data_IF_665382724334
#
_entry.id   IF_665382724334
#
_cell.length_a   1.000
_cell.length_b   1.000
_cell.length_c   1.000
_cell.angle_alpha   90.00
_cell.angle_beta   90.00
_cell.angle_gamma   90.00
#
_symmetry.space_group_name_H-M   'P 1'
#
loop_
_entity.id
_entity.type
_entity.pdbx_description
1 polymer ?
#
# COMPACT_ATOMS: atom_id res chain seq x y z
N UNK A 1 -63.65 -21.54 -42.51
CA UNK A 1 -62.16 -20.25 -42.21
C UNK A 1 -61.78 -20.48 -40.60
N UNK A 2 -60.90 -21.21 -40.18
CA UNK A 2 -60.53 -21.28 -38.92
C UNK A 2 -58.67 -21.34 -38.89
N UNK A 3 -58.51 -19.85 -38.79
CA UNK A 3 -56.62 -20.37 -38.74
C UNK A 3 -56.49 -20.53 -37.11
N UNK A 4 -55.41 -21.50 -37.41
CA UNK A 4 -54.76 -22.39 -36.23
C UNK A 4 -53.95 -21.17 -35.51
N UNK A 5 -53.68 -20.61 -34.34
CA UNK A 5 -52.63 -19.79 -33.83
C UNK A 5 -51.55 -20.82 -33.25
N UNK A 6 -50.34 -21.14 -33.61
CA UNK A 6 -49.52 -21.28 -32.46
C UNK A 6 -48.54 -20.48 -31.62
N UNK A 7 -49.00 -20.66 -30.24
CA UNK A 7 -48.88 -19.82 -29.30
C UNK A 7 -46.89 -20.60 -28.91
N UNK A 8 -46.13 -19.64 -29.50
CA UNK A 8 -44.63 -19.93 -28.83
C UNK A 8 -44.05 -19.20 -27.96
N UNK A 9 -43.94 -20.40 -26.85
CA UNK A 9 -43.22 -20.02 -25.70
C UNK A 9 -41.82 -19.68 -25.32
N UNK A 10 -41.73 -18.24 -25.47
CA UNK A 10 -40.05 -17.56 -25.03
C UNK A 10 -40.01 -18.29 -23.55
N UNK A 11 -39.14 -19.35 -23.27
CA UNK A 11 -38.26 -19.38 -22.01
C UNK A 11 -37.67 -18.21 -22.14
N UNK A 12 -37.53 -17.38 -21.54
CA UNK A 12 -36.54 -16.15 -20.94
C UNK A 12 -35.63 -16.90 -19.84
N UNK A 13 -34.40 -17.73 -20.41
CA UNK A 13 -33.16 -17.87 -19.58
C UNK A 13 -32.89 -16.31 -18.49
N UNK A 14 -33.12 -16.18 -17.90
CA UNK A 14 -32.12 -15.50 -17.32
C UNK A 14 -30.93 -15.72 -16.14
N UNK A 15 -29.93 -15.88 -17.02
CA UNK A 15 -28.73 -16.21 -16.08
C UNK A 15 -28.70 -15.41 -15.23
N UNK A 16 -28.84 -16.07 -14.32
CA UNK A 16 -28.07 -15.14 -12.64
C UNK A 16 -26.72 -15.35 -12.80
N UNK A 17 -26.05 -14.42 -12.94
CA UNK A 17 -24.18 -14.22 -12.83
C UNK A 17 -23.98 -14.87 -11.82
N UNK A 18 -23.47 -16.40 -11.87
CA UNK A 18 -22.59 -16.70 -10.06
C UNK A 18 -21.46 -15.78 -9.69
N UNK A 19 -22.06 -15.12 -8.53
CA UNK A 19 -20.98 -14.28 -7.75
C UNK A 19 -20.35 -15.76 -7.30
N UNK A 20 -19.04 -15.23 -8.04
CA UNK A 20 -17.75 -16.62 -7.64
C UNK A 20 -17.61 -16.37 -5.75
N UNK A 21 -18.21 -17.41 -5.27
CA UNK A 21 -17.77 -17.64 -3.54
C UNK A 21 -16.35 -17.19 -3.83
N UNK A 22 -16.39 -16.20 -2.58
CA UNK A 22 -14.99 -15.89 -2.28
C UNK A 22 -14.40 -17.46 -1.46
N UNK A 23 -13.21 -17.49 -1.98
CA UNK A 23 -12.47 -18.71 -1.17
C UNK A 23 -11.72 -18.42 0.03
N UNK A 24 -12.42 -17.91 0.90
CA UNK A 24 -11.84 -17.24 2.23
C UNK A 24 -11.07 -18.53 2.93
N UNK A 25 -10.46 -18.51 3.66
CA UNK A 25 -9.40 -19.84 4.49
C UNK A 25 -10.64 -19.82 5.44
N UNK A 26 -10.65 -21.28 6.06
CA UNK A 26 -11.59 -22.22 6.85
C UNK A 26 -11.64 -21.37 8.48
N UNK A 27 -10.29 -20.75 8.99
CA UNK A 27 -10.36 -19.89 10.17
C UNK A 27 -10.66 -18.78 10.06
N UNK A 28 -11.27 -17.94 8.87
CA UNK A 28 -11.83 -16.67 8.50
C UNK A 28 -13.03 -16.58 8.50
N UNK A 29 -13.59 -15.37 9.05
CA UNK A 29 -14.81 -15.68 9.21
C UNK A 29 -15.07 -14.06 8.83
N UNK A 30 -16.40 -13.46 7.77
CA UNK A 30 -16.44 -12.13 7.60
C UNK A 30 -18.23 -11.99 7.94
N UNK A 31 -18.19 -10.73 8.42
CA UNK A 31 -19.83 -10.08 8.84
C UNK A 31 -19.65 -8.62 8.11
N UNK A 32 -20.64 -8.13 7.70
CA UNK A 32 -21.13 -6.72 7.04
C UNK A 32 -22.29 -6.71 7.98
N UNK A 33 -22.02 -5.37 9.09
CA UNK A 33 -23.10 -5.29 10.18
C UNK A 33 -24.02 -4.27 9.51
N UNK A 34 -24.90 -3.67 9.84
CA UNK A 34 -26.10 -3.43 9.27
C UNK A 34 -25.48 -1.75 8.50
N UNK A 35 -24.80 -0.99 9.34
CA UNK A 35 -24.08 -0.11 9.26
C UNK A 35 -23.21 0.26 7.79
N UNK A 36 -22.77 -1.19 7.54
CA UNK A 36 -21.60 -1.56 6.52
C UNK A 36 -20.33 -1.28 6.81
N UNK A 37 -20.36 -1.46 8.30
CA UNK A 37 -18.76 -1.91 9.26
C UNK A 37 -18.44 -3.49 8.42
N UNK A 38 -17.55 -3.62 7.83
CA UNK A 38 -17.20 -4.77 7.52
C UNK A 38 -16.05 -5.45 8.85
N UNK A 39 -16.56 -6.46 9.28
CA UNK A 39 -15.53 -7.56 10.66
C UNK A 39 -15.35 -8.62 9.91
N UNK A 40 -13.83 -8.45 10.14
CA UNK A 40 -13.27 -9.97 9.74
C UNK A 40 -12.99 -10.39 11.07
N UNK A 41 -13.13 -12.04 11.00
CA UNK A 41 -12.43 -12.71 12.11
C UNK A 41 -11.81 -13.75 12.06
N UNK A 42 -10.38 -13.69 12.44
CA UNK A 42 -9.10 -15.53 11.82
C UNK A 42 -9.18 -15.63 13.55
N UNK A 43 -9.51 -16.77 13.32
CA UNK A 43 -9.75 -17.48 14.39
C UNK A 43 -7.67 -18.50 14.70
N UNK A 44 -7.31 -18.10 15.51
CA UNK A 44 -6.02 -18.80 15.79
C UNK A 44 -5.73 -18.58 17.04
N UNK A 45 -5.77 -20.34 17.55
CA UNK A 45 -5.67 -20.79 18.56
C UNK A 45 -4.07 -21.12 19.18
N UNK A 46 -3.15 -20.23 18.75
CA UNK A 46 -1.74 -21.13 18.81
C UNK A 46 -1.07 -19.88 19.72
N UNK A 47 -1.58 -19.28 20.55
CA UNK A 47 -0.82 -18.70 20.83
C UNK A 47 -2.38 -17.75 21.91
N UNK A 48 -2.17 -17.15 23.38
CA UNK A 48 -3.23 -17.16 24.31
C UNK A 48 -3.22 -15.61 23.85
N UNK A 49 -3.37 -14.71 22.81
CA UNK A 49 -3.21 -13.82 22.20
C UNK A 49 -4.18 -13.35 21.30
N UNK A 50 -4.79 -11.91 21.23
CA UNK A 50 -5.84 -11.79 20.51
C UNK A 50 -5.18 -10.46 19.82
N UNK A 51 -5.28 -10.00 18.44
CA UNK A 51 -4.58 -8.58 18.03
C UNK A 51 -6.11 -7.59 17.42
N UNK A 52 -6.69 -6.80 17.58
CA UNK A 52 -7.54 -6.13 16.92
C UNK A 52 -7.30 -5.09 16.68
N UNK A 53 -7.77 -4.61 15.28
CA UNK A 53 -7.19 -3.71 14.31
C UNK A 53 -8.33 -3.00 13.75
N UNK A 54 -8.49 -1.96 12.98
CA UNK A 54 -9.29 -0.94 12.72
C UNK A 54 -8.44 -0.06 11.24
N UNK A 55 -9.00 -0.52 10.40
CA UNK A 55 -8.47 0.30 9.19
C UNK A 55 -9.41 0.76 8.76
N UNK A 56 -8.99 2.21 7.85
CA UNK A 56 -10.18 2.73 7.15
C UNK A 56 -9.31 3.41 5.39
N UNK A 57 -10.22 3.23 4.48
CA UNK A 57 -9.33 3.50 2.93
C UNK A 57 -9.47 5.26 3.39
N UNK A 58 -7.81 5.88 3.63
CA UNK A 58 -7.55 6.89 3.85
C UNK A 58 -6.05 6.82 3.58
N UNK A 59 -5.43 7.85 4.34
CA UNK A 59 -3.88 8.09 3.79
C UNK A 59 -3.57 9.17 2.51
N UNK A 60 -2.15 9.41 2.33
CA UNK A 60 -1.70 10.12 1.86
C UNK A 60 -2.58 10.19 0.62
N UNK A 61 -3.47 9.37 -0.16
CA UNK A 61 -3.87 9.33 -1.80
C UNK A 61 -4.84 10.03 -1.17
N UNK A 62 -5.76 10.58 -0.14
CA UNK A 62 -7.11 11.25 0.29
C UNK A 62 -6.40 12.64 0.65
N UNK A 63 -5.44 13.06 0.79
CA UNK A 63 -5.06 14.43 1.44
C UNK A 63 -4.43 14.92 0.36
N UNK A 64 -4.82 16.82 -0.30
CA UNK A 64 -4.49 17.69 -0.77
C UNK A 64 -3.09 18.44 -0.33
N UNK A 65 -2.90 18.96 -0.84
CA UNK A 65 -1.26 19.21 -0.48
C UNK A 65 -1.49 20.09 0.68
N UNK A 66 -2.78 20.95 1.29
CA UNK A 66 -2.69 21.65 2.77
C UNK A 66 -2.95 20.72 3.47
N UNK A 67 -3.50 19.59 3.25
CA UNK A 67 -3.59 18.34 4.94
C UNK A 67 -2.93 17.08 4.38
N UNK A 68 -1.39 17.38 4.08
CA UNK A 68 -0.80 16.41 3.54
C UNK A 68 0.13 16.08 5.08
N UNK A 69 -0.18 14.99 5.71
CA UNK A 69 0.24 14.15 6.83
C UNK A 69 -0.96 14.58 7.85
N UNK A 70 -1.72 14.82 7.87
CA UNK A 70 -3.19 14.88 8.23
C UNK A 70 -3.94 13.93 9.39
N UNK A 71 -3.62 12.36 8.32
CA UNK A 71 -4.48 11.08 8.96
C UNK A 71 -3.31 11.04 9.92
N UNK A 72 -1.76 10.96 9.31
CA UNK A 72 -0.94 10.71 10.45
C UNK A 72 -1.44 11.27 12.25
N UNK A 73 -1.11 12.58 11.64
CA UNK A 73 -1.26 13.29 13.28
C UNK A 73 -3.04 12.60 13.62
N UNK A 74 -3.52 12.32 13.08
CA UNK A 74 -4.81 12.31 13.45
C UNK A 74 -4.86 10.69 13.84
N UNK A 75 -4.11 10.13 13.28
CA UNK A 75 -4.55 8.25 14.15
C UNK A 75 -3.60 8.65 15.49
N UNK A 76 -2.47 9.15 15.38
CA UNK A 76 -1.85 9.62 16.85
C UNK A 76 -2.75 10.15 17.31
N UNK A 77 -3.71 10.69 17.73
CA UNK A 77 -4.65 11.31 18.65
C UNK A 77 -5.47 10.28 18.57
N UNK A 78 -6.04 9.51 18.30
CA UNK A 78 -6.70 8.08 18.45
C UNK A 78 -6.44 7.36 19.78
N UNK A 79 -5.00 6.98 20.31
CA UNK A 79 -4.81 6.62 21.14
C UNK A 79 -4.45 7.48 22.55
N UNK A 80 -4.82 8.86 22.14
CA UNK A 80 -4.34 9.36 23.76
C UNK A 80 -5.82 9.72 24.74
N UNK A 81 -6.83 10.66 24.03
CA UNK A 81 -7.82 10.36 24.79
C UNK A 81 -9.40 10.33 24.09
N UNK A 82 -10.02 9.98 24.97
CA UNK A 82 -11.57 9.24 24.62
C UNK A 82 -12.59 9.62 25.40
N UNK A 83 -14.03 8.91 25.20
CA UNK A 83 -14.81 9.55 26.00
C UNK A 83 -15.25 8.62 27.17
N UNK A 84 -14.21 7.62 27.49
CA UNK A 84 -14.09 6.58 28.53
C UNK A 84 -13.04 7.22 29.30
N UNK A 85 -11.61 7.77 28.83
CA UNK A 85 -10.66 8.46 29.38
C UNK A 85 -9.99 9.60 29.04
N UNK A 86 -10.74 10.61 29.32
CA UNK A 86 -9.91 11.72 29.25
C UNK A 86 -8.98 12.22 28.57
N UNK A 87 -7.69 11.63 29.38
CA UNK A 87 -6.35 12.50 28.74
C UNK A 87 -5.58 10.90 28.88
N UNK A 88 -4.28 11.18 27.89
CA UNK A 88 -3.45 10.75 27.72
C UNK A 88 -2.91 9.52 28.91
N UNK A 89 -2.85 9.63 29.85
CA UNK A 89 -2.49 9.13 30.99
C UNK A 89 -3.51 7.79 31.84
N UNK A 90 -4.81 8.33 31.87
CA UNK A 90 -5.55 7.50 31.84
C UNK A 90 -5.46 5.96 30.87
N UNK A 91 -5.62 6.68 29.59
CA UNK A 91 -5.19 5.99 28.60
C UNK A 91 -4.05 5.09 28.59
N UNK A 92 -3.16 5.56 28.78
CA UNK A 92 -1.93 4.31 29.22
C UNK A 92 -2.00 4.11 30.14
N UNK A 93 -2.44 3.87 31.58
CA UNK A 93 -3.12 3.16 32.22
C UNK A 93 -3.52 2.03 32.10
N UNK A 94 -5.08 2.26 31.08
CA UNK A 94 -5.82 1.79 31.05
C UNK A 94 -5.13 0.23 29.43
N UNK A 95 -4.57 0.99 28.51
CA UNK A 95 -3.96 0.10 27.95
C UNK A 95 -2.80 -0.48 28.42
N UNK A 96 -1.79 -0.55 29.92
CA UNK A 96 -1.03 -0.89 30.35
C UNK A 96 -1.92 -2.60 31.30
N UNK A 97 -2.99 -1.84 31.80
CA UNK A 97 -3.89 -3.06 32.54
C UNK A 97 -4.37 -4.15 31.64
N UNK A 98 -4.77 -3.87 30.83
CA UNK A 98 -4.70 -4.35 29.46
C UNK A 98 -4.09 -5.58 28.68
N UNK A 99 -2.73 -4.76 29.01
CA UNK A 99 -1.32 -6.04 28.67
C UNK A 99 -1.09 -5.78 27.07
N UNK A 100 -1.75 -4.21 26.47
CA UNK A 100 -1.84 -3.76 25.04
C UNK A 100 0.05 -3.66 24.86
N UNK A 101 -0.27 -4.01 23.59
CA UNK A 101 0.99 -3.23 22.83
C UNK A 101 0.49 -3.03 21.33
N UNK A 102 0.19 -1.73 21.26
CA UNK A 102 -0.35 -0.86 20.03
C UNK A 102 0.70 -0.39 19.12
N UNK A 103 0.04 -0.17 17.97
CA UNK A 103 0.47 0.72 16.89
C UNK A 103 -0.25 1.27 16.01
N UNK A 104 0.02 2.39 15.14
CA UNK A 104 -0.85 2.83 14.29
C UNK A 104 0.34 3.23 13.04
N UNK A 105 -0.17 2.87 11.35
CA UNK A 105 0.33 2.69 10.48
C UNK A 105 -0.40 3.67 9.27
N UNK A 106 0.06 4.61 8.66
CA UNK A 106 -0.79 5.85 7.87
C UNK A 106 0.58 5.38 6.29
N UNK A 107 -0.16 4.51 5.20
CA UNK A 107 0.08 4.62 3.79
C UNK A 107 -0.19 5.09 2.79
N UNK A 108 0.22 5.26 1.81
CA UNK A 108 -0.43 5.29 0.60
C UNK A 108 -2.12 5.21 0.84
N UNK A 109 -2.54 4.45 0.60
CA UNK A 109 -4.10 3.86 0.41
C UNK A 109 -4.88 3.76 1.90
N UNK A 110 -4.33 3.63 3.24
CA UNK A 110 -4.82 2.99 3.99
C UNK A 110 -4.13 3.75 5.27
N UNK A 111 -5.26 3.84 6.41
CA UNK A 111 -4.69 4.09 7.50
C UNK A 111 -5.00 2.70 8.62
N UNK A 112 -4.20 2.49 9.52
CA UNK A 112 -4.27 1.47 10.67
C UNK A 112 -4.25 1.70 11.83
N UNK A 113 -5.28 1.24 12.48
CA UNK A 113 -4.66 1.26 14.16
C UNK A 113 -4.86 0.00 14.68
N UNK A 114 -4.05 -0.84 15.32
CA UNK A 114 -4.04 -1.75 16.19
C UNK A 114 -3.65 -2.22 17.90
N UNK A 115 -4.38 -3.01 17.93
CA UNK A 115 -3.05 -3.48 19.33
C UNK A 115 -3.27 -5.07 19.89
N UNK A 116 -2.13 -5.23 20.19
CA UNK A 116 -2.52 -7.29 20.89
C UNK A 116 -2.26 -7.19 21.87
N UNK A 117 -3.43 -8.34 22.55
CA UNK A 117 -3.34 -8.14 23.97
C UNK A 117 -3.33 -9.90 24.77
N UNK A 118 -3.51 -10.34 25.84
CA UNK A 118 -4.39 -11.23 25.80
C UNK A 118 -5.60 -11.28 25.51
N UNK A 119 -6.06 -12.64 25.32
CA UNK A 119 -7.16 -13.10 24.77
C UNK A 119 -8.02 -13.08 25.92
N UNK A 120 -8.05 -13.26 27.05
CA UNK A 120 -9.17 -13.28 27.94
C UNK A 120 -9.39 -11.17 28.16
N UNK A 121 -8.78 -10.62 27.89
CA UNK A 121 -8.96 -9.05 28.14
C UNK A 121 -10.06 -8.65 26.18
N UNK A 122 -10.06 -9.63 25.21
CA UNK A 122 -10.87 -9.15 24.39
C UNK A 122 -11.41 -8.57 24.66
N UNK A 123 -12.59 -8.65 25.14
CA UNK A 123 -13.93 -8.01 25.58
C UNK A 123 -14.13 -6.47 25.91
N UNK A 124 -12.85 -6.19 26.99
CA UNK A 124 -12.53 -5.38 27.37
C UNK A 124 -11.61 -4.56 26.06
N UNK A 125 -11.02 -4.86 25.26
CA UNK A 125 -10.06 -4.25 24.01
C UNK A 125 -11.16 -3.92 23.22
N UNK A 126 -12.42 -4.65 22.99
CA UNK A 126 -13.18 -4.31 21.75
C UNK A 126 -14.29 -2.76 22.38
N UNK A 127 -14.38 -3.16 23.72
CA UNK A 127 -14.97 -1.48 24.13
C UNK A 127 -13.86 0.16 24.26
N UNK A 128 -12.79 -0.79 24.20
CA UNK A 128 -11.19 0.61 24.04
C UNK A 128 -11.50 0.66 22.76
N UNK A 129 -11.75 -0.16 21.72
CA UNK A 129 -11.54 0.21 20.33
C UNK A 129 -12.39 0.78 20.09
N UNK A 130 -13.83 0.99 20.54
CA UNK A 130 -14.97 1.47 19.96
C UNK A 130 -14.76 2.93 20.76
N UNK A 131 -14.43 2.68 21.74
CA UNK A 131 -13.94 4.41 22.35
C UNK A 131 -13.35 5.40 21.56
N UNK A 132 -11.87 4.54 21.58
CA UNK A 132 -10.98 5.48 20.66
C UNK A 132 -11.56 5.97 19.38
N UNK A 133 -11.54 5.27 18.32
CA UNK A 133 -12.35 5.38 16.63
C UNK A 133 -13.67 6.33 16.89
N UNK A 134 -14.54 6.12 17.79
CA UNK A 134 -16.04 7.05 17.52
C UNK A 134 -15.74 8.07 17.80
N UNK A 135 -15.33 8.18 19.20
CA UNK A 135 -14.81 8.89 20.28
C UNK A 135 -13.90 9.51 20.96
N UNK A 136 -12.99 10.13 19.92
CA UNK A 136 -11.54 10.34 20.08
C UNK A 136 -12.03 11.63 21.20
N UNK A 137 -11.35 11.98 21.84
CA UNK A 137 -11.24 14.04 22.86
C UNK A 137 -9.61 14.28 22.15
N UNK A 138 -10.14 14.89 20.65
CA UNK A 138 -8.76 15.94 20.27
C UNK A 138 -8.76 17.16 21.07
N UNK A 139 -7.45 17.41 21.76
CA UNK A 139 -7.62 18.42 22.41
C UNK A 139 -5.81 19.26 21.38
N UNK A 140 -5.78 20.79 21.94
CA UNK A 140 -4.70 21.20 21.29
C UNK A 140 -3.10 20.94 22.09
N UNK A 141 -3.04 20.85 23.31
CA UNK A 141 -1.79 20.49 23.40
C UNK A 141 -1.27 19.17 23.06
N UNK A 142 -2.16 18.44 23.11
CA UNK A 142 -2.01 17.07 22.59
C UNK A 142 -1.28 17.11 20.42
N UNK A 143 -2.19 18.01 20.12
CA UNK A 143 -2.27 18.28 18.86
C UNK A 143 -0.29 18.63 18.41
N UNK A 144 -0.04 19.58 19.53
CA UNK A 144 1.07 20.49 19.33
C UNK A 144 2.45 19.54 19.48
N UNK A 145 2.13 18.34 20.43
CA UNK A 145 3.39 17.16 20.81
C UNK A 145 3.18 17.09 19.49
N UNK A 146 2.49 15.89 19.25
CA UNK A 146 2.32 15.05 18.01
C UNK A 146 2.69 15.96 16.46
N UNK A 147 2.63 17.29 16.56
CA UNK A 147 3.17 17.91 15.44
C UNK A 147 4.18 18.15 15.67
N UNK A 148 5.25 18.49 16.91
CA UNK A 148 6.58 17.98 17.28
C UNK A 148 7.26 17.46 16.55
N UNK A 149 6.31 16.01 17.37
CA UNK A 149 7.33 14.54 16.92
C UNK A 149 7.10 14.55 15.73
N UNK A 150 6.20 14.89 14.63
CA UNK A 150 6.30 14.57 13.52
C UNK A 150 6.96 15.39 12.77
N UNK A 151 7.35 16.46 12.64
CA UNK A 151 8.59 17.74 12.63
C UNK A 151 9.46 17.14 12.57
N UNK A 152 9.94 16.12 14.19
CA UNK A 152 11.34 16.00 14.27
C UNK A 152 11.98 14.53 12.86
N UNK A 153 10.66 13.91 13.25
CA UNK A 153 10.61 12.74 12.47
C UNK A 153 10.80 12.79 10.65
N UNK A 154 10.13 13.90 10.86
CA UNK A 154 10.86 14.65 9.56
C UNK A 154 12.23 15.00 8.72
N UNK A 155 12.62 15.83 10.14
CA UNK A 155 13.66 16.21 9.95
C UNK A 155 14.85 15.28 9.94
N UNK A 156 14.69 14.35 10.78
CA UNK A 156 15.28 12.89 10.50
C UNK A 156 15.63 12.36 9.17
N UNK A 157 14.29 12.60 8.88
CA UNK A 157 14.36 11.95 7.03
C UNK A 157 14.70 12.75 6.00
N UNK A 158 14.94 13.80 6.25
CA UNK A 158 15.26 15.03 5.49
C UNK A 158 16.84 15.40 5.77
N UNK A 159 17.55 14.97 6.42
CA UNK A 159 19.00 14.56 6.82
C UNK A 159 19.11 13.29 6.01
N UNK A 160 18.41 12.52 5.00
CA UNK A 160 19.07 11.34 4.31
C UNK A 160 19.03 11.71 2.89
N UNK A 161 19.84 11.47 1.89
CA UNK A 161 20.17 11.43 0.85
C UNK A 161 18.85 11.08 0.26
N UNK A 162 18.60 9.37 0.19
CA UNK A 162 17.76 9.08 -0.06
C UNK A 162 16.11 9.55 -0.01
N UNK A 163 15.99 9.79 1.09
CA UNK A 163 14.62 10.50 1.09
C UNK A 163 14.52 12.01 0.69
N UNK A 164 15.60 12.49 -0.05
CA UNK A 164 15.42 13.79 -0.79
C UNK A 164 15.37 13.60 -2.40
N UNK A 165 15.92 12.19 -2.37
CA UNK A 165 16.08 11.76 -3.49
C UNK A 165 14.43 10.93 -4.58
N UNK A 166 13.99 10.29 -3.31
CA UNK A 166 12.93 9.76 -3.77
C UNK A 166 11.56 10.66 -3.40
N UNK A 167 11.56 11.78 -2.92
CA UNK A 167 10.67 13.28 -3.07
C UNK A 167 10.56 13.00 -4.84
N UNK A 168 11.95 13.57 -5.13
CA UNK A 168 12.04 13.70 -6.34
C UNK A 168 11.84 13.26 -7.07
N UNK A 169 11.93 11.80 -7.31
CA UNK A 169 11.35 10.72 -7.78
C UNK A 169 9.53 10.97 -7.92
N UNK A 170 9.06 11.09 -6.66
CA UNK A 170 7.78 10.79 -6.62
C UNK A 170 6.94 12.15 -7.44
N UNK A 171 7.95 13.33 -7.60
CA UNK A 171 7.17 14.71 -7.91
C UNK A 171 7.67 14.39 -10.02
N UNK A 172 8.58 13.64 -10.07
CA UNK A 172 9.21 13.52 -11.83
C UNK A 172 8.17 12.25 -11.79
N UNK A 173 7.84 11.57 -11.61
CA UNK A 173 6.73 10.72 -11.49
C UNK A 173 5.39 11.00 -11.38
N UNK A 174 4.61 11.62 -10.47
CA UNK A 174 3.89 11.83 -9.86
C UNK A 174 3.06 12.72 -10.44
N UNK A 175 4.25 14.31 -10.68
CA UNK A 175 3.42 15.44 -10.76
C UNK A 175 3.01 16.52 -9.69
N UNK A 176 1.91 16.89 -10.15
CA UNK A 176 1.31 17.70 -8.72
C UNK A 176 0.87 16.89 -7.73
N UNK A 177 0.43 15.86 -7.77
CA UNK A 177 -0.23 14.69 -7.10
C UNK A 177 0.89 14.13 -6.65
N UNK A 178 2.31 14.26 -6.18
CA UNK A 178 3.12 13.69 -5.59
C UNK A 178 3.58 13.39 -4.55
N UNK A 179 2.62 14.39 -3.56
CA UNK A 179 2.42 14.46 -2.42
C UNK A 179 1.47 13.12 -1.84
N UNK A 180 0.27 12.72 -2.75
CA UNK A 180 -0.83 11.91 -2.47
C UNK A 180 -0.07 10.27 -2.62
N UNK A 181 1.69 10.16 -2.49
CA UNK A 181 2.15 8.76 -2.54
C UNK A 181 3.07 9.62 -0.61
N UNK A 182 3.02 10.42 -0.34
CA UNK A 182 4.08 10.49 1.28
C UNK A 182 3.12 10.54 2.31
N UNK A 183 3.03 9.47 2.65
CA UNK A 183 2.08 9.58 4.18
C UNK A 183 2.59 10.35 5.24
N UNK A 184 4.11 10.62 5.46
CA UNK A 184 4.17 11.47 6.69
C UNK A 184 3.77 13.12 6.25
N UNK A 185 3.42 13.13 5.23
CA UNK A 185 3.44 14.77 4.92
C UNK A 185 4.19 16.19 4.34
N UNK A 186 3.74 17.24 4.22
CA UNK A 186 4.84 18.03 4.35
C UNK A 186 5.18 19.15 5.73
N UNK A 187 6.47 19.70 5.94
CA UNK A 187 6.46 20.57 7.17
C UNK A 187 5.36 21.98 7.23
N UNK A 188 5.22 22.20 5.86
CA UNK A 188 4.09 23.58 6.07
C UNK A 188 2.61 22.87 6.72
N UNK A 189 2.23 22.04 5.85
CA UNK A 189 0.60 21.29 6.35
C UNK A 189 0.63 20.77 7.83
N UNK A 190 2.00 20.24 8.15
CA UNK A 190 1.90 19.83 9.54
C UNK A 190 1.92 20.92 10.80
N UNK A 191 3.08 21.84 9.90
CA UNK A 191 3.13 23.49 11.22
C UNK A 191 1.70 23.97 11.19
N UNK A 192 0.81 24.04 9.64
CA UNK A 192 -0.58 25.05 9.39
C UNK A 192 -1.69 23.88 10.59
N UNK A 193 -1.39 22.90 10.68
CA UNK A 193 -2.44 21.91 11.23
C UNK A 193 -2.86 22.44 12.25
N UNK A 194 -4.58 22.83 12.72
CA UNK A 194 -5.10 23.05 13.57
C UNK A 194 -6.37 21.56 13.48
N UNK A 195 -7.09 21.46 15.03
CA UNK A 195 -7.45 20.81 15.20
C UNK A 195 -8.98 20.52 14.41
N UNK A 196 -9.33 21.42 14.01
CA UNK A 196 -10.48 21.65 12.75
C UNK A 196 -9.91 21.01 11.91
N UNK A 197 -8.82 21.42 11.38
CA UNK A 197 -8.37 20.23 10.18
C UNK A 197 -8.29 18.50 10.42
N UNK A 198 -7.76 18.79 11.77
CA UNK A 198 -7.35 17.31 11.70
C UNK A 198 -8.36 16.37 12.16
N UNK A 199 -9.37 16.81 12.43
CA UNK A 199 -11.08 16.65 12.71
C UNK A 199 -11.58 16.13 11.68
N UNK A 200 -11.23 17.24 10.47
CA UNK A 200 -12.00 16.81 8.95
C UNK A 200 -11.70 15.70 8.55
N UNK A 201 -10.88 14.81 9.13
CA UNK A 201 -9.98 13.46 8.41
C UNK A 201 -11.57 12.53 9.45
N UNK A 202 -11.52 12.54 10.16
CA UNK A 202 -12.64 11.94 11.09
C UNK A 202 -14.07 12.07 10.03
N UNK A 203 -14.49 13.37 9.76
CA UNK A 203 -15.83 13.47 9.10
C UNK A 203 -16.02 13.07 7.52
N UNK A 204 -14.59 13.21 7.09
CA UNK A 204 -14.88 12.59 5.87
C UNK A 204 -14.72 10.95 5.79
N UNK A 205 -13.44 10.72 6.25
CA UNK A 205 -12.91 9.08 6.21
C UNK A 205 -13.18 7.78 7.17
N UNK A 206 -13.72 8.54 8.48
CA UNK A 206 -13.60 7.83 9.76
C UNK A 206 -15.57 7.13 9.63
N UNK A 207 -15.83 6.39 9.10
CA UNK A 207 -17.26 5.53 8.91
C UNK A 207 -17.58 4.14 8.88
N UNK A 208 -18.02 3.84 9.45
CA UNK A 208 -18.51 2.23 9.33
C UNK A 208 -18.16 1.49 7.69
N UNK A 209 -19.01 2.10 6.93
CA UNK A 209 -18.76 2.04 5.69
C UNK A 209 -17.66 2.09 4.32
N UNK A 210 -17.01 2.85 5.43
CA UNK A 210 -15.21 3.20 5.12
C UNK A 210 -14.07 2.00 5.72
N UNK A 211 -14.56 1.40 6.43
CA UNK A 211 -13.69 0.80 7.90
C UNK A 211 -13.84 -0.94 7.28
N UNK A 212 -12.63 -1.15 8.42
CA UNK A 212 -12.84 -2.68 8.58
C UNK A 212 -12.28 -2.84 9.84
N UNK A 213 -13.05 -3.41 10.86
CA UNK A 213 -12.52 -4.47 12.08
C UNK A 213 -12.29 -5.55 11.82
N UNK A 214 -10.45 -6.17 12.60
CA UNK A 214 -10.57 -7.08 12.25
C UNK A 214 -9.68 -7.74 13.44
N UNK A 215 -10.07 -9.04 14.10
CA UNK A 215 -10.14 -9.62 14.93
C UNK A 215 -9.25 -10.65 14.62
N UNK A 216 -8.14 -10.90 15.38
CA UNK A 216 -7.34 -12.17 15.17
C UNK A 216 -6.53 -12.96 16.41
N UNK A 217 -6.93 -14.06 15.97
CA UNK A 217 -6.24 -14.54 17.53
C UNK A 217 -7.01 -15.46 18.30
N UNK A 218 -6.42 -16.27 19.26
CA UNK A 218 -7.35 -17.02 19.98
C UNK A 218 -8.85 -16.38 20.62
N UNK A 219 -9.82 -16.37 19.84
CA UNK A 219 -11.13 -15.79 19.86
C UNK A 219 -12.03 -16.85 19.33
N UNK A 220 -13.37 -16.67 19.28
CA UNK A 220 -14.77 -17.33 18.30
C UNK A 220 -15.19 -16.51 17.91
N UNK A 221 -15.54 -16.30 16.67
CA UNK A 221 -16.15 -15.42 15.79
C UNK A 221 -17.40 -14.99 15.86
N UNK A 222 -18.05 -16.24 16.91
CA UNK A 222 -19.63 -15.88 17.38
C UNK A 222 -19.46 -15.13 18.22
N UNK A 223 -18.48 -15.15 18.96
CA UNK A 223 -18.24 -14.34 20.33
C UNK A 223 -18.06 -12.76 20.33
N UNK A 224 -17.24 -12.71 18.70
CA UNK A 224 -16.85 -11.84 18.67
C UNK A 224 -18.20 -10.74 17.81
N UNK A 225 -18.43 -11.42 17.08
CA UNK A 225 -20.13 -10.82 16.15
C UNK A 225 -20.78 -10.23 17.02
N UNK A 226 -21.19 -11.28 18.20
CA UNK A 226 -22.37 -11.14 19.69
C UNK A 226 -21.74 -9.45 20.02
N UNK A 227 -20.30 -9.61 19.88
CA UNK A 227 -19.84 -8.60 21.19
C UNK A 227 -19.82 -7.34 19.81
N UNK A 228 -19.23 -7.00 18.63
CA UNK A 228 -19.05 -6.38 17.83
C UNK A 228 -20.48 -5.49 17.71
N UNK A 229 -21.05 -6.45 17.67
CA UNK A 229 -22.87 -5.81 17.03
C UNK A 229 -23.04 -4.68 17.81
N UNK A 230 -23.39 -5.00 19.09
CA UNK A 230 -24.24 -3.96 19.86
C UNK A 230 -23.27 -2.85 20.46
N UNK A 231 -21.89 -3.06 20.21
CA UNK A 231 -20.42 -1.95 20.44
C UNK A 231 -20.79 -0.85 18.88
N UNK A 232 -20.50 -1.65 17.84
CA UNK A 232 -20.10 -0.83 16.67
C UNK A 232 -21.68 -0.48 16.27
N UNK A 233 -22.88 -1.00 16.23
CA UNK A 233 -23.90 -1.01 15.25
C UNK A 233 -24.28 0.79 15.10
N UNK A 234 -24.40 1.05 16.74
CA UNK A 234 -24.82 2.39 16.77
C UNK A 234 -24.04 3.57 15.49
N UNK A 235 -22.91 3.17 15.10
CA UNK A 235 -21.94 3.62 14.36
C UNK A 235 -22.61 4.26 12.99
N UNK A 236 -22.89 5.49 13.05
CA UNK A 236 -23.37 6.37 11.99
C UNK A 236 -22.74 6.16 10.36
N UNK A 237 -23.19 5.34 9.67
CA UNK A 237 -22.64 5.39 8.18
C UNK A 237 -22.55 6.73 7.70
N UNK A 238 -21.79 7.13 6.65
CA UNK A 238 -22.11 8.15 5.58
C UNK A 238 -23.14 7.60 4.94
N UNK A 239 -24.01 8.32 4.05
CA UNK A 239 -24.90 8.49 3.45
C UNK A 239 -24.23 8.08 1.94
N UNK A 240 -23.59 8.63 1.56
CA UNK A 240 -22.16 8.42 0.04
C UNK A 240 -21.13 7.72 0.72
N UNK A 241 -20.52 7.03 0.02
CA UNK A 241 -19.49 6.15 0.68
C UNK A 241 -18.53 7.31 0.53
N UNK A 242 -17.50 7.61 1.55
CA UNK A 242 -16.47 8.71 1.46
C UNK A 242 -15.67 9.29 0.19
N UNK A 243 -14.96 7.44 -0.52
CA UNK A 243 -14.05 8.03 -1.90
C UNK A 243 -15.40 8.42 -2.82
N UNK A 244 -16.53 8.60 -2.98
CA UNK A 244 -17.24 8.65 -3.79
C UNK A 244 -17.60 10.15 -3.61
N UNK A 245 -18.07 10.66 -2.30
CA UNK A 245 -18.40 12.05 -2.45
C UNK A 245 -16.62 13.01 -1.56
N UNK A 246 -15.66 12.41 -1.87
CA UNK A 246 -14.76 12.97 -2.35
C UNK A 246 -13.48 12.55 -2.96
N UNK A 247 -13.98 12.99 -4.22
CA UNK A 247 -13.08 12.27 -5.11
C UNK A 247 -11.69 12.39 -5.50
N UNK A 248 -10.83 11.30 -5.14
CA UNK A 248 -9.55 11.66 -5.21
C UNK A 248 -8.89 11.73 -6.57
N UNK A 249 -8.24 12.73 -7.10
CA UNK A 249 -7.92 13.41 -8.19
C UNK A 249 -7.29 12.11 -9.18
N UNK A 250 -7.17 11.49 -10.44
CA UNK A 250 -6.38 10.43 -10.90
C UNK A 250 -5.15 11.27 -11.29
N UNK A 251 -3.90 10.37 -11.52
CA UNK A 251 -2.56 10.70 -11.89
C UNK A 251 -2.73 10.72 -13.09
N UNK A 252 -2.13 11.94 -13.98
CA UNK A 252 -1.70 12.22 -15.22
C UNK A 252 -0.56 11.37 -15.98
N UNK A 253 -0.81 10.65 -16.79
CA UNK A 253 0.04 9.79 -17.43
C UNK A 253 1.50 11.22 -18.16
N UNK A 254 2.22 9.92 -17.98
CA UNK A 254 3.72 10.82 -18.13
C UNK A 254 3.77 10.92 -19.36
N UNK A 255 4.22 12.06 -20.00
CA UNK A 255 3.79 12.64 -21.54
C UNK A 255 5.12 12.52 -22.46
N UNK A 256 6.41 11.96 -21.58
CA UNK A 256 7.73 11.81 -21.77
C UNK A 256 8.76 11.32 -20.81
N UNK A 257 10.05 11.01 -21.15
CA UNK A 257 10.54 10.23 -20.73
C UNK A 257 11.52 11.83 -19.93
N UNK A 258 11.49 11.81 -18.77
CA UNK A 258 11.82 12.65 -17.89
C UNK A 258 13.01 12.46 -16.79
N UNK A 259 14.36 13.41 -17.05
CA UNK A 259 15.45 12.78 -15.98
C UNK A 259 15.85 13.90 -15.36
N UNK A 260 16.35 13.16 -14.39
CA UNK A 260 16.79 14.37 -13.07
C UNK A 260 17.93 13.98 -12.50
N UNK A 261 18.86 14.75 -11.84
CA UNK A 261 19.84 14.61 -10.99
C UNK A 261 19.54 15.01 -10.13
N UNK A 262 20.23 14.74 -8.34
CA UNK A 262 19.58 15.31 -7.04
C UNK A 262 21.36 14.58 -6.46
N UNK A 263 21.79 16.18 -6.12
CA UNK A 263 23.10 16.21 -5.78
C UNK A 263 22.90 16.40 -4.18
N UNK A 264 23.63 15.70 -3.14
CA UNK A 264 24.06 15.34 -2.16
C UNK A 264 25.03 15.00 -1.75
N UNK A 265 25.93 15.76 -1.18
CA UNK A 265 26.93 15.74 0.29
C UNK A 265 26.84 14.09 1.32
N UNK A 266 25.61 13.77 1.57
CA UNK A 266 25.27 12.86 2.07
C UNK A 266 25.50 11.48 1.19
N UNK A 267 25.53 11.54 -0.15
CA UNK A 267 25.79 10.46 -1.08
C UNK A 267 26.81 10.03 -1.12
N UNK A 268 27.03 9.06 -0.35
CA UNK A 268 28.39 8.04 -0.36
C UNK A 268 28.25 7.27 -1.53
N UNK A 269 27.47 6.25 -2.12
CA UNK A 269 27.18 5.82 -3.12
C UNK A 269 26.29 6.29 -4.11
N UNK A 270 26.41 6.52 -5.44
CA UNK A 270 25.89 6.53 -6.27
C UNK A 270 24.23 5.93 -6.66
N UNK A 271 23.07 6.34 -6.70
CA UNK A 271 22.24 5.33 -7.14
C UNK A 271 21.23 6.30 -8.19
N UNK A 272 21.01 5.18 -9.37
CA UNK A 272 20.63 5.03 -10.52
C UNK A 272 18.67 4.76 -10.41
N UNK A 273 17.52 5.04 -10.53
CA UNK A 273 16.55 5.22 -10.77
C UNK A 273 15.71 5.13 -11.71
N UNK A 274 14.87 4.31 -12.38
CA UNK A 274 14.13 4.50 -13.71
C UNK A 274 12.96 3.99 -12.87
N UNK A 275 11.50 4.50 -13.90
CA UNK A 275 10.31 3.85 -12.88
C UNK A 275 9.44 4.89 -13.93
N UNK A 276 7.87 3.87 -13.61
CA UNK A 276 7.22 4.04 -14.59
C UNK A 276 5.58 3.53 -13.72
N UNK A 277 4.82 4.37 -14.08
CA UNK A 277 3.42 4.31 -13.71
C UNK A 277 2.78 3.45 -14.44
N UNK A 278 2.47 1.92 -13.09
CA UNK A 278 2.22 0.94 -13.12
C UNK A 278 0.58 0.16 -13.08
N UNK A 279 0.11 -1.24 -13.37
CA UNK A 279 -1.16 -1.20 -12.95
C UNK A 279 -1.50 -1.15 -11.99
N UNK A 280 -3.10 -0.76 -11.60
CA UNK A 280 -3.83 -0.80 -10.97
C UNK A 280 -4.58 -1.50 -10.40
N UNK A 281 -5.10 -1.44 -9.41
CA UNK A 281 -6.15 -2.83 -9.08
C UNK A 281 -7.85 -2.28 -9.48
N UNK A 282 -8.29 -0.96 -9.68
CA UNK A 282 -8.92 -0.59 -10.11
C UNK A 282 -9.48 -0.69 -11.42
N UNK A 283 -8.09 -0.65 -12.39
CA UNK A 283 -8.04 -0.46 -13.71
C UNK A 283 -7.42 -1.48 -14.68
N UNK A 284 -6.57 -2.33 -13.91
CA UNK A 284 -5.54 -3.87 -14.60
C UNK A 284 -5.17 -4.33 -13.56
N UNK A 285 -5.79 -5.39 -12.91
CA UNK A 285 -6.19 -6.43 -11.99
C UNK A 285 -4.95 -7.90 -12.65
N UNK A 286 -5.46 -8.14 -14.25
CA UNK A 286 -4.60 -8.95 -14.80
C UNK A 286 -3.00 -8.85 -14.51
N UNK A 287 -3.05 -7.62 -15.14
CA UNK A 287 -1.20 -7.17 -15.29
C UNK A 287 -0.36 -6.88 -14.13
N UNK A 288 -1.32 -6.50 -12.70
CA UNK A 288 -0.80 -6.62 -11.28
C UNK A 288 -0.11 -7.91 -11.18
N UNK A 289 -0.44 -8.92 -11.27
CA UNK A 289 0.00 -10.31 -11.04
C UNK A 289 1.42 -10.54 -12.03
N UNK A 290 1.51 -10.20 -13.29
CA UNK A 290 2.37 -10.35 -14.09
C UNK A 290 3.21 -8.84 -13.84
N UNK A 291 2.92 -8.14 -12.67
CA UNK A 291 4.16 -7.42 -12.79
C UNK A 291 4.72 -7.54 -11.83
N UNK A 292 4.44 -8.66 -10.54
CA UNK A 292 4.92 -9.52 -9.00
C UNK A 292 5.77 -10.46 -10.12
N UNK A 293 4.99 -11.10 -10.56
CA UNK A 293 6.31 -12.26 -11.25
C UNK A 293 7.47 -11.80 -11.63
N UNK A 294 7.07 -10.53 -12.40
CA UNK A 294 8.39 -10.22 -13.48
C UNK A 294 9.34 -9.46 -12.62
N UNK A 295 8.92 -8.83 -11.65
CA UNK A 295 9.42 -7.72 -10.80
C UNK A 295 10.59 -9.19 -9.53
N UNK A 296 9.81 -9.98 -9.01
CA UNK A 296 10.91 -11.11 -8.56
C UNK A 296 11.68 -12.07 -9.62
N UNK A 297 11.46 -11.92 -10.98
CA UNK A 297 12.29 -13.13 -11.89
C UNK A 297 13.78 -11.52 -11.31
N UNK A 298 13.22 -10.50 -12.21
CA UNK A 298 14.35 -9.60 -12.30
C UNK A 298 15.54 -8.98 -11.14
N UNK A 299 15.24 -9.52 -9.80
CA UNK A 299 15.80 -9.55 -8.65
C UNK A 299 16.58 -11.12 -8.27
N UNK A 300 16.38 -11.95 -8.77
CA UNK A 300 17.09 -13.11 -8.75
C UNK A 300 18.60 -13.18 -8.89
N UNK A 301 19.00 -13.18 -8.79
CA UNK A 301 20.87 -13.76 -8.94
C UNK A 301 21.35 -14.39 -10.63
N UNK A 302 20.31 -15.15 -10.64
CA UNK A 302 19.99 -15.90 -11.67
C UNK A 302 19.57 -15.26 -13.29
N UNK A 303 19.32 -13.92 -13.03
CA UNK A 303 18.14 -13.11 -14.24
C UNK A 303 19.70 -12.65 -14.94
N UNK A 304 18.65 -12.10 -16.28
CA UNK A 304 19.70 -12.05 -17.26
C UNK A 304 20.24 -10.51 -16.83
N UNK A 305 19.47 -9.71 -15.88
CA UNK A 305 19.52 -8.45 -15.50
C UNK A 305 20.57 -8.19 -14.62
N UNK A 306 20.34 -9.43 -13.75
CA UNK A 306 21.24 -9.26 -12.46
C UNK A 306 22.56 -9.80 -13.30
N UNK A 307 22.99 -10.89 -13.99
CA UNK A 307 24.04 -11.31 -15.01
C UNK A 307 24.32 -9.92 -15.50
N UNK A 308 24.14 -9.38 -16.37
CA UNK A 308 24.42 -7.85 -17.09
C UNK A 308 24.78 -6.67 -16.06
N UNK A 309 24.48 -6.68 -15.18
CA UNK A 309 24.78 -5.53 -14.59
C UNK A 309 25.66 -5.88 -13.03
N UNK A 310 25.37 -6.68 -12.49
CA UNK A 310 26.29 -7.13 -11.01
C UNK A 310 27.27 -8.15 -11.55
N UNK A 311 26.90 -8.86 -12.23
CA UNK A 311 28.31 -10.30 -12.45
C UNK A 311 29.28 -9.25 -13.28
N UNK A 312 29.08 -8.52 -13.97
CA UNK A 312 29.85 -7.73 -14.53
C UNK A 312 30.46 -6.86 -14.37
N UNK A 313 30.38 -6.06 -13.01
CA UNK A 313 30.87 -5.34 -12.05
C UNK A 313 30.49 -3.94 -12.25
N UNK A 314 29.21 -3.84 -13.54
CA UNK A 314 28.66 -2.51 -13.88
C UNK A 314 27.84 -1.75 -12.30
N UNK A 315 27.21 -2.62 -11.72
CA UNK A 315 26.67 -2.28 -10.40
C UNK A 315 27.13 -3.50 -9.17
N UNK A 316 26.50 -2.62 -8.39
CA UNK A 316 26.57 -3.82 -6.94
C UNK A 316 25.38 -4.25 -6.69
N UNK A 317 24.28 -3.40 -6.61
CA UNK A 317 22.93 -4.19 -6.14
C UNK A 317 21.94 -3.85 -7.16
N UNK A 318 21.52 -4.41 -7.68
CA UNK A 318 20.18 -3.30 -8.13
C UNK A 318 18.61 -4.21 -7.38
N UNK A 319 17.88 -3.37 -7.70
CA UNK A 319 16.67 -3.89 -6.99
C UNK A 319 15.01 -3.63 -8.49
N UNK A 320 14.23 -4.19 -8.65
CA UNK A 320 13.33 -3.84 -9.69
C UNK A 320 12.27 -4.54 -8.86
N UNK A 321 11.41 -3.46 -8.55
CA UNK A 321 10.01 -3.73 -7.58
C UNK A 321 8.67 -3.29 -8.50
N UNK A 322 7.56 -3.79 -7.67
CA UNK A 322 6.37 -3.16 -8.27
C UNK A 322 6.01 -3.10 -6.90
N UNK A 323 4.54 -1.89 -7.00
CA UNK A 323 3.75 -1.85 -6.01
C UNK A 323 2.34 -1.76 -6.20
N UNK A 324 1.63 -2.79 -5.78
CA UNK A 324 0.40 -3.23 -5.92
C UNK A 324 -1.09 -2.20 -4.99
N UNK A 325 -1.22 -1.05 -6.17
CA UNK A 325 -2.07 0.00 -5.34
C UNK A 325 -3.83 0.15 -6.38
N UNK A 326 -4.36 0.60 -5.75
CA UNK A 326 -5.42 1.16 -6.22
C UNK A 326 -5.61 2.05 -7.16
N UNK A 327 -4.77 3.18 -6.33
CA UNK A 327 -4.53 4.95 -7.58
C UNK A 327 -3.09 4.71 -7.86
N UNK A 328 -2.89 4.13 -8.98
CA UNK A 328 -1.64 3.72 -9.51
C UNK A 328 -0.62 2.99 -9.06
N UNK A 329 0.11 2.10 -9.58
CA UNK A 329 1.30 1.38 -8.81
C UNK A 329 2.22 1.58 -9.64
N UNK A 330 3.20 1.71 -8.26
CA UNK A 330 4.83 2.12 -8.95
C UNK A 330 5.49 0.82 -9.28
N UNK A 331 6.51 1.02 -10.78
CA UNK A 331 7.51 0.11 -11.01
C UNK A 331 8.70 0.80 -10.86
N UNK A 332 9.52 0.26 -9.98
CA UNK A 332 10.79 0.74 -9.49
C UNK A 332 11.90 -0.07 -10.05
N UNK A 333 12.77 0.86 -10.48
CA UNK A 333 14.26 0.04 -10.60
C UNK A 333 15.55 1.01 -10.38
N UNK A 334 16.09 0.25 -9.04
CA UNK A 334 16.75 1.17 -8.58
C UNK A 334 18.16 0.02 -8.89
N UNK A 335 19.64 0.92 -9.09
CA UNK A 335 20.41 0.35 -9.63
C UNK A 335 21.78 1.46 -8.80
N UNK A 336 22.68 0.43 -7.72
CA UNK A 336 23.49 0.66 -6.94
C UNK A 336 24.89 0.81 -7.99
N UNK A 337 25.54 1.79 -9.26
CA UNK A 337 26.82 1.81 -10.19
C UNK A 337 27.49 1.42 -9.83
N UNK A 338 28.78 0.99 -9.74
CA UNK A 338 29.95 1.02 -9.65
C UNK A 338 30.64 2.71 -9.67
N UNK A 339 30.57 3.37 -9.33
CA UNK A 339 30.93 4.79 -9.27
C UNK A 339 31.84 5.12 -10.30
N UNK A 340 32.78 4.83 -11.02
CA UNK A 340 33.81 4.85 -12.00
C UNK A 340 32.95 4.34 -13.58
N UNK A 341 31.46 3.48 -13.54
CA UNK A 341 31.05 2.85 -14.35
C UNK A 341 29.73 3.47 -14.54
N UNK A 342 29.54 4.77 -14.09
CA UNK A 342 28.02 5.02 -13.75
C UNK A 342 27.15 4.92 -15.06
N UNK A 343 27.51 5.82 -16.56
CA UNK A 343 27.15 5.85 -17.86
C UNK A 343 26.93 4.49 -18.43
N UNK A 344 28.61 3.60 -18.05
CA UNK A 344 28.21 2.15 -19.37
C UNK A 344 27.31 1.35 -18.08
N UNK A 345 26.82 1.28 -17.09
CA UNK A 345 25.95 0.65 -16.32
C UNK A 345 23.93 1.57 -16.59
N UNK A 346 23.93 2.68 -16.89
CA UNK A 346 22.95 3.69 -17.29
C UNK A 346 22.71 2.77 -18.64
N UNK A 347 23.23 2.73 -19.30
CA UNK A 347 23.40 2.43 -21.13
C UNK A 347 23.29 0.95 -21.28
N UNK A 348 23.85 0.28 -20.15
CA UNK A 348 22.94 -1.45 -19.92
C UNK A 348 21.96 -1.51 -19.76
N UNK A 349 22.36 -1.03 -18.47
CA UNK A 349 20.27 -0.51 -17.89
C UNK A 349 19.21 -0.89 -18.87
N UNK A 350 19.48 0.12 -19.52
CA UNK A 350 18.57 0.54 -21.19
C UNK A 350 18.04 -0.06 -21.87
N UNK A 351 19.51 -1.01 -22.63
CA UNK A 351 19.71 -2.19 -23.58
C UNK A 351 19.02 -3.26 -22.88
N UNK A 352 19.14 -3.44 -21.69
CA UNK A 352 18.72 -4.64 -20.76
C UNK A 352 16.84 -4.36 -20.78
N UNK A 353 16.43 -3.14 -20.67
CA UNK A 353 14.81 -2.83 -20.77
C UNK A 353 14.48 -2.84 -21.73
N UNK A 354 15.23 -2.98 -22.94
CA UNK A 354 15.06 -2.82 -24.64
C UNK A 354 14.58 -4.47 -24.65
N UNK A 355 15.26 -5.12 -24.24
CA UNK A 355 15.24 -6.97 -23.97
C UNK A 355 14.03 -7.11 -23.24
N UNK A 356 14.01 -6.68 -22.70
CA UNK A 356 12.29 -6.97 -21.64
C UNK A 356 11.62 -8.53 -21.84
N UNK A 357 11.30 -7.92 -23.28
CA UNK A 357 10.10 -8.64 -23.82
C UNK A 357 10.36 -9.25 -25.01
N UNK A 358 11.63 -9.83 -25.02
CA UNK A 358 12.00 -11.35 -26.18
C UNK A 358 12.21 -12.34 -25.49
N UNK A 359 11.66 -12.86 -26.82
CA UNK A 359 10.79 -14.47 -26.06
C UNK A 359 11.88 -15.50 -25.30
N UNK A 360 13.56 -14.97 -25.67
CA UNK A 360 14.60 -15.67 -24.52
C UNK A 360 14.76 -14.36 -23.66
N UNK A 361 13.96 -13.40 -22.76
CA UNK A 361 14.89 -12.78 -21.64
C UNK A 361 14.35 -13.04 -20.60
N UNK A 362 12.94 -14.31 -20.55
CA UNK A 362 12.62 -14.91 -19.18
C UNK A 362 12.70 -16.34 -19.86
N UNK A 363 12.64 -17.44 -18.84
CA UNK A 363 12.44 -18.48 -19.06
C UNK A 363 11.15 -19.04 -18.64
N UNK A 364 10.59 -19.79 -18.64
CA UNK A 364 9.49 -20.57 -18.44
C UNK A 364 9.64 -21.25 -16.91
N UNK A 365 11.02 -21.60 -16.84
CA UNK A 365 11.19 -22.28 -15.10
C UNK A 365 11.23 -20.93 -14.43
N UNK A 366 12.38 -19.94 -14.60
CA UNK A 366 11.98 -18.28 -14.16
C UNK A 366 10.44 -18.30 -13.45
N UNK A 367 9.96 -18.12 -14.55
CA UNK A 367 8.08 -18.09 -14.18
C UNK A 367 7.42 -18.97 -13.24
N UNK A 368 7.88 -20.46 -13.20
CA UNK A 368 7.23 -21.43 -12.14
C UNK A 368 7.93 -21.26 -10.95
N UNK A 369 9.62 -20.76 -11.00
CA UNK A 369 9.82 -20.44 -9.61
C UNK A 369 9.43 -19.19 -9.13
N UNK A 370 9.39 -18.36 -9.80
CA UNK A 370 8.74 -17.00 -9.01
C UNK A 370 7.28 -16.95 -8.41
N UNK A 371 6.33 -18.12 -9.57
CA UNK A 371 5.24 -18.13 -8.92
C UNK A 371 5.67 -19.10 -7.35
N UNK A 372 6.00 -19.81 -7.18
CA UNK A 372 6.35 -20.98 -5.97
C UNK A 372 6.92 -19.92 -5.12
N UNK A 373 7.87 -18.83 -5.74
CA UNK A 373 8.18 -17.80 -4.45
C UNK A 373 7.64 -17.20 -3.58
N UNK A 374 6.85 -16.41 -4.82
CA UNK A 374 5.59 -15.72 -4.12
C UNK A 374 4.76 -16.68 -3.20
N UNK A 375 4.27 -17.69 -3.40
CA UNK A 375 3.34 -18.46 -2.63
C UNK A 375 3.68 -18.66 -1.57
N UNK A 376 5.12 -19.30 -1.13
CA UNK A 376 5.69 -19.39 -0.24
C UNK A 376 5.93 -17.70 1.09
N UNK A 377 6.16 -16.62 0.28
CA UNK A 377 6.29 -15.65 0.49
C UNK A 377 5.00 -14.68 1.30
N UNK A 378 3.84 -15.43 0.54
CA UNK A 378 2.65 -15.20 1.33
C UNK A 378 2.07 -16.15 2.22
N UNK A 379 2.98 -17.61 2.32
CA UNK A 379 2.56 -18.21 3.42
C UNK A 379 3.42 -17.97 4.76
N UNK A 380 4.45 -17.42 4.60
CA UNK A 380 5.38 -17.02 5.47
C UNK A 380 4.38 -15.73 6.38
N UNK A 381 4.33 -14.78 5.21
CA UNK A 381 3.07 -13.61 5.86
C UNK A 381 1.96 -13.79 6.67
N UNK A 382 1.52 -15.30 6.54
CA UNK A 382 -0.01 -15.51 7.70
C UNK A 382 0.83 -16.10 8.58
N UNK A 383 2.18 -16.97 8.69
CA UNK A 383 2.65 -17.70 10.06
C UNK A 383 2.68 -16.73 11.69
N UNK A 384 2.48 -15.22 11.81
CA UNK A 384 2.32 -14.31 12.86
C UNK A 384 0.77 -13.74 12.29
N UNK A 385 -0.06 -13.80 12.92
CA UNK A 385 -0.90 -13.54 13.50
C UNK A 385 -1.20 -11.98 13.33
N UNK A 386 -0.34 -11.41 13.88
CA UNK A 386 -0.44 -9.90 14.27
C UNK A 386 -0.19 -9.10 13.57
N UNK A 387 1.03 -10.11 12.56
CA UNK A 387 1.66 -9.07 11.33
C UNK A 387 0.33 -9.37 9.51
N UNK A 388 0.17 -10.53 9.79
CA UNK A 388 -1.05 -10.91 9.12
C UNK A 388 -2.24 -9.79 8.83
N UNK A 389 -2.70 -9.62 10.23
CA UNK A 389 -3.75 -8.59 9.73
C UNK A 389 -3.20 -7.24 9.12
N UNK A 390 -2.01 -6.93 9.53
CA UNK A 390 -1.62 -5.52 8.80
C UNK A 390 -1.62 -6.24 7.40
N UNK A 391 -0.83 -7.16 6.89
CA UNK A 391 -1.37 -7.42 5.14
C UNK A 391 -2.65 -7.55 4.77
N UNK A 392 -3.49 -7.93 5.91
CA UNK A 392 -5.37 -8.10 5.53
C UNK A 392 -5.62 -6.90 5.62
N UNK A 393 -5.39 -5.87 5.93
CA UNK A 393 -5.54 -4.36 6.19
C UNK A 393 -4.88 -3.54 4.91
N UNK A 394 -3.69 -4.05 4.61
CA UNK A 394 -3.15 -3.26 3.17
C UNK A 394 -4.10 -3.85 2.31
N UNK A 395 -4.45 -5.35 1.90
CA UNK A 395 -4.64 -5.90 0.64
C UNK A 395 -6.32 -5.40 0.47
N UNK A 396 -6.80 -4.86 1.66
CA UNK A 396 -8.62 -4.50 1.77
C UNK A 396 -8.54 -3.10 1.22
N UNK A 397 -8.01 -2.60 1.25
CA UNK A 397 -7.64 -1.17 1.03
C UNK A 397 -6.91 -1.26 -0.51
N UNK A 398 -5.94 -1.41 -0.79
CA UNK A 398 -5.34 -1.11 -1.89
C UNK A 398 -5.42 -2.12 -2.58
N UNK A 399 -6.96 -3.34 -2.79
CA UNK A 399 -7.47 -4.45 -3.67
C UNK A 399 -8.58 -4.63 -3.52
N UNK A 400 -8.47 -5.67 -2.70
CA UNK A 400 -10.28 -6.62 -1.98
C UNK A 400 -9.35 -7.34 -1.07
N UNK A 401 -10.05 -7.89 -0.37
CA UNK A 401 -9.71 -9.55 0.50
C UNK A 401 -9.90 -10.69 -0.27
N UNK A 402 -10.89 -10.45 -1.33
CA UNK A 402 -10.87 -11.52 -2.85
C UNK A 402 -9.57 -11.32 -3.97
N UNK A 403 -8.91 -10.27 -3.85
CA UNK A 403 -7.64 -10.52 -4.67
C UNK A 403 -6.47 -11.29 -3.85
N UNK A 404 -6.62 -11.23 -2.32
CA UNK A 404 -5.61 -11.40 -1.73
C UNK A 404 -6.01 -13.20 -1.63
N UNK A 405 -7.11 -13.36 -1.19
CA UNK A 405 -7.27 -15.01 -1.63
C UNK A 405 -6.97 -15.83 -1.92
N UNK A 406 -7.84 -14.87 -3.72
CA UNK A 406 -7.55 -15.89 -4.51
C UNK A 406 -6.31 -15.63 -5.77
N UNK A 407 -5.36 -14.96 -4.65
CA UNK A 407 -3.63 -14.29 -5.51
C UNK A 407 -3.11 -15.52 -6.12
N UNK A 408 -3.16 -16.55 -5.53
CA UNK A 408 -2.31 -17.75 -5.70
C UNK A 408 -3.29 -18.69 -7.10
N UNK A 409 -4.38 -18.70 -6.66
CA UNK A 409 -4.79 -19.30 -8.34
C UNK A 409 -5.02 -18.49 -9.35
N UNK A 410 -4.49 -17.20 -9.57
CA UNK A 410 -4.35 -16.58 -10.12
C UNK A 410 -3.22 -16.00 -10.85
N UNK A 411 -2.18 -15.62 -9.94
CA UNK A 411 -0.48 -16.17 -10.20
C UNK A 411 -0.35 -17.11 -11.23
N UNK A 412 -0.64 -18.24 -10.89
CA UNK A 412 -0.85 -19.91 -11.03
C UNK A 412 -0.67 -19.67 -12.67
N UNK A 413 -1.96 -19.22 -12.98
CA UNK A 413 -2.38 -18.72 -14.56
C UNK A 413 -1.45 -18.07 -15.54
N UNK A 414 -0.42 -17.60 -14.84
CA UNK A 414 -0.07 -16.18 -15.66
C UNK A 414 0.49 -16.75 -16.58
N UNK A 415 1.21 -16.76 -17.80
CA UNK A 415 1.77 -17.15 -18.69
C UNK A 415 2.96 -15.99 -18.97
N UNK A 416 3.90 -16.74 -20.06
CA UNK A 416 4.82 -16.02 -20.58
C UNK A 416 4.63 -15.19 -21.15
N UNK A 417 3.42 -15.17 -22.38
CA UNK A 417 2.95 -14.08 -22.88
C UNK A 417 2.54 -13.29 -22.31
N UNK A 418 1.53 -13.59 -21.29
CA UNK A 418 1.07 -12.24 -20.30
C UNK A 418 2.35 -11.32 -19.41
N UNK A 419 2.82 -11.87 -19.34
CA UNK A 419 4.72 -11.29 -18.88
C UNK A 419 5.14 -10.34 -19.55
N UNK A 420 5.02 -10.72 -21.29
CA UNK A 420 5.92 -9.94 -22.15
C UNK A 420 4.50 -8.46 -22.61
N UNK A 421 3.46 -9.62 -22.44
CA UNK A 421 2.32 -7.93 -22.90
C UNK A 421 1.69 -6.84 -21.11
N UNK A 422 2.55 -7.10 -20.23
CA UNK A 422 2.74 -6.43 -19.23
C UNK A 422 4.04 -5.44 -19.56
N UNK A 423 5.04 -5.69 -19.91
CA UNK A 423 6.56 -5.15 -20.74
C UNK A 423 5.93 -3.98 -21.14
N UNK A 424 5.47 -4.87 -22.84
CA UNK A 424 4.94 -4.00 -23.59
C UNK A 424 4.18 -2.70 -23.41
N UNK A 425 2.87 -2.81 -22.34
CA UNK A 425 1.88 -2.07 -22.14
C UNK A 425 2.75 -0.62 -20.79
N UNK A 426 3.25 -1.39 -19.73
CA UNK A 426 3.86 -0.38 -19.03
C UNK A 426 5.22 0.20 -18.62
N UNK A 427 6.40 -0.49 -19.62
CA UNK A 427 7.87 -0.50 -19.62
C UNK A 427 8.33 -0.18 -20.64
N UNK A 428 8.30 -0.73 -21.66
CA UNK A 428 9.04 -0.85 -22.80
C UNK A 428 8.53 0.19 -23.77
N UNK A 429 9.30 1.35 -24.36
CA UNK A 429 8.90 2.17 -25.22
C UNK A 429 7.90 2.89 -24.58
N UNK A 430 7.79 3.13 -23.15
CA UNK A 430 7.21 4.13 -22.59
C UNK A 430 7.48 5.13 -21.78
N UNK A 431 7.21 6.46 -21.36
CA UNK A 431 7.66 7.48 -20.88
C UNK A 431 7.95 6.95 -19.17
N UNK A 432 8.93 7.10 -19.10
CA UNK A 432 9.30 7.05 -17.41
C UNK A 432 10.28 8.10 -17.27
N UNK A 433 10.46 7.91 -15.77
CA UNK A 433 10.99 8.96 -15.23
C UNK A 433 12.45 8.16 -14.84
N UNK A 434 13.82 9.11 -14.82
CA UNK A 434 14.77 8.50 -14.57
C UNK A 434 15.51 9.48 -13.80
N UNK A 435 16.22 8.98 -12.44
CA UNK A 435 17.09 10.07 -11.50
C UNK A 435 18.53 9.11 -11.28
N UNK A 436 19.30 10.34 -11.10
CA UNK A 436 21.14 10.03 -10.47
C UNK A 436 20.85 10.64 -9.35
N UNK A 437 20.88 9.86 -8.33
CA UNK A 437 21.71 10.83 -7.05
C UNK A 437 23.16 10.59 -6.93
N UNK A 438 23.79 11.56 -6.64
CA UNK A 438 25.52 11.55 -6.40
C UNK A 438 25.84 12.64 -5.55
N UNK A 439 26.87 12.46 -5.40
CA UNK A 439 27.61 13.87 -4.42
C UNK A 439 28.11 14.51 -5.49
N UNK A 440 28.26 15.86 -5.71
CA UNK A 440 28.27 17.09 -6.50
C UNK A 440 30.52 16.44 -6.79
N UNK A 441 31.39 16.34 -6.04
CA UNK A 441 32.68 15.89 -6.29
C UNK A 441 32.87 14.81 -7.98
N UNK A 442 31.57 13.88 -7.44
CA UNK A 442 31.79 12.85 -8.28
C UNK A 442 30.89 13.27 -9.41
N UNK A 443 29.78 13.80 -9.13
CA UNK A 443 29.31 14.44 -10.76
C UNK A 443 30.30 14.97 -11.72
N UNK A 444 31.08 15.37 -10.85
CA UNK A 444 32.04 16.52 -11.70
C UNK A 444 33.23 15.91 -12.78
N UNK A 445 33.51 14.78 -11.46
CA UNK A 445 34.77 14.04 -12.27
C UNK A 445 33.86 13.46 -13.13
N UNK A 446 32.68 12.74 -13.45
CA UNK A 446 32.23 11.67 -14.45
C UNK A 446 31.15 12.32 -15.50
N UNK A 447 31.26 13.55 -15.18
CA UNK A 447 30.39 14.55 -16.23
C UNK A 447 28.88 13.91 -16.49
N UNK A 448 28.44 14.07 -15.36
CA UNK A 448 27.19 13.17 -14.96
C UNK A 448 25.85 14.10 -15.78
N UNK A 449 26.07 14.96 -15.80
CA UNK A 449 25.42 16.52 -17.05
C UNK A 449 24.73 15.78 -18.57
N UNK A 450 25.67 14.93 -18.69
CA UNK A 450 25.68 14.54 -20.04
C UNK A 450 25.05 13.09 -20.19
N UNK A 451 24.85 12.42 -19.52
CA UNK A 451 24.35 11.09 -19.07
C UNK A 451 23.09 11.03 -19.80
N UNK A 452 22.13 11.86 -19.74
CA UNK A 452 20.63 12.44 -19.60
C UNK A 452 20.66 12.96 -21.32
N UNK A 453 21.42 13.61 -21.82
CA UNK A 453 21.25 14.20 -23.27
C UNK A 453 21.04 13.36 -24.36
N UNK A 454 19.70 13.56 -24.68
CA UNK A 454 19.29 12.56 -26.02
C UNK A 454 20.54 12.80 -27.03
N UNK A 455 21.13 11.42 -27.33
CA UNK A 455 22.02 11.95 -29.14
C UNK A 455 21.13 11.89 -30.11
#
# INVERSE_FOLDING_TARGET
MIKKIYVLLLLFTTSIPALAQVKIPANMFVKTLQNGLTVLVVEDNSVPLATVAIAFKTGAFTEPIKYSGLTGLYQMMLFKANKDYGNAEQVGYRTSVLGTQKNSTVQQEYGSSFFTLPSFNIEEGLKYMNSAIRFPVLNNEELEREKTITLAQLTQKESSASFKFNLAILQHLWGKLANRKVAIGTRDAINAATLSMVDSVKLKYHHPNNAILIVAGKVSHDAIFKQVTPLFGSWQASAVSPLKKWIVPEFEPLKKTDYFITESNLATIPSIYMGWQGPDTRHDIPSTYAADIFSYILTQRSSKLSKALVETGLAQEINFNYLTLAHGGEISFYIQPNPQKIKECLDEAKKQISLFDTDDYITDEQIQTAKRKLQISQERQAEITTQYVQTLTFWWASASLNYHFTYNDKIDKITKADVQAYVRKYIKAKPYCAGLLINPDLKAQVNADDFFKAN
#
